data_IF_704965355093
#
_entry.id   IF_704965355093
#
_cell.length_a   1.000
_cell.length_b   1.000
_cell.length_c   1.000
_cell.angle_alpha   90.00
_cell.angle_beta   90.00
_cell.angle_gamma   90.00
#
_symmetry.space_group_name_H-M   'P 1'
#
loop_
_entity.id
_entity.type
_entity.pdbx_description
1 polymer ?
#
# COMPACT_ATOMS: atom_id res chain seq x y z
N UNK A 1 -12.09 22.37 3.13
CA UNK A 1 -11.91 21.66 3.99
C UNK A 1 -10.07 21.57 3.75
N UNK A 2 -9.07 21.99 4.28
CA UNK A 2 -7.83 22.77 3.83
C UNK A 2 -6.94 21.61 4.51
N UNK A 3 -6.44 21.01 4.62
CA UNK A 3 -4.95 19.88 5.17
C UNK A 3 -3.78 20.54 4.60
N UNK A 4 -3.06 20.82 6.41
CA UNK A 4 -1.49 21.52 6.27
C UNK A 4 -0.46 20.37 5.48
N UNK A 5 -0.64 19.10 6.33
CA UNK A 5 0.12 18.39 5.61
C UNK A 5 0.30 17.92 3.88
N UNK A 6 -0.89 18.00 3.73
CA UNK A 6 -1.30 17.52 2.15
C UNK A 6 -1.29 18.96 1.30
N UNK A 7 -1.33 20.28 1.52
CA UNK A 7 -0.91 21.14 1.02
C UNK A 7 0.89 21.42 0.61
N UNK A 8 1.56 21.33 2.18
CA UNK A 8 3.11 20.78 2.27
C UNK A 8 3.80 20.22 1.00
N UNK A 9 2.92 19.06 1.17
CA UNK A 9 3.45 17.53 0.20
C UNK A 9 3.29 18.00 -1.44
N UNK A 10 2.07 19.06 -1.83
CA UNK A 10 2.14 19.32 -3.13
C UNK A 10 3.09 20.94 -3.74
N UNK A 11 3.44 21.44 -1.74
CA UNK A 11 4.08 22.84 -2.57
C UNK A 11 5.49 21.89 -2.94
N UNK A 12 6.30 21.33 -2.03
CA UNK A 12 7.32 20.34 -2.23
C UNK A 12 7.18 19.69 -3.75
N UNK A 13 6.14 18.78 -4.09
CA UNK A 13 6.06 18.83 -5.30
C UNK A 13 6.07 19.56 -6.62
N UNK A 14 5.42 20.88 -6.13
CA UNK A 14 5.90 22.12 -7.21
C UNK A 14 7.27 22.05 -7.28
N UNK A 15 7.63 22.69 -6.25
CA UNK A 15 9.42 23.06 -5.83
C UNK A 15 10.18 22.27 -7.24
N UNK A 16 9.47 20.95 -6.95
CA UNK A 16 10.49 19.67 -7.58
C UNK A 16 9.64 19.95 -9.17
N UNK A 17 8.73 20.22 -9.63
CA UNK A 17 8.15 20.33 -11.21
C UNK A 17 7.59 19.02 -11.33
N UNK A 18 7.24 18.41 -9.78
CA UNK A 18 5.98 17.21 -10.31
C UNK A 18 4.51 17.51 -10.01
N UNK A 19 3.53 16.34 -10.85
CA UNK A 19 2.18 16.78 -10.75
C UNK A 19 2.02 17.13 -8.96
N UNK A 20 0.40 17.69 -9.59
CA UNK A 20 -0.25 17.90 -8.11
C UNK A 20 -0.50 16.48 -7.43
N UNK A 21 -0.86 16.05 -6.04
CA UNK A 21 -1.64 15.18 -5.72
C UNK A 21 -3.06 15.74 -5.39
N UNK A 22 -3.92 15.43 -6.24
CA UNK A 22 -5.54 15.60 -5.93
C UNK A 22 -5.66 15.08 -4.05
N UNK A 23 -6.79 15.98 -3.79
CA UNK A 23 -7.17 15.73 -2.70
C UNK A 23 -8.50 14.40 -2.33
N UNK A 24 -8.34 13.58 -1.71
CA UNK A 24 -9.45 12.63 -1.87
C UNK A 24 -9.95 12.07 -0.24
N UNK A 25 -11.15 12.82 -0.40
CA UNK A 25 -11.87 12.08 0.91
C UNK A 25 -12.13 10.50 1.71
N UNK A 26 -12.21 9.74 0.46
CA UNK A 26 -12.17 8.19 0.76
C UNK A 26 -10.52 8.00 1.27
N UNK A 27 -9.04 8.44 0.60
CA UNK A 27 -7.93 8.12 1.46
C UNK A 27 -8.21 9.14 2.23
N UNK A 28 -8.93 9.89 2.67
CA UNK A 28 -8.87 10.53 4.06
C UNK A 28 -9.62 10.30 5.05
N UNK A 29 -10.31 9.41 4.59
CA UNK A 29 -11.13 8.96 5.75
C UNK A 29 -10.45 7.52 6.12
N UNK A 30 -9.51 6.93 4.90
CA UNK A 30 -8.64 5.64 5.80
C UNK A 30 -7.69 6.08 6.45
N UNK A 31 -7.15 7.11 5.75
CA UNK A 31 -5.96 7.58 6.84
C UNK A 31 -6.37 8.15 8.30
N UNK A 32 -7.27 8.71 8.52
CA UNK A 32 -7.96 9.14 9.70
C UNK A 32 -7.94 7.39 10.33
N UNK A 33 -9.02 6.67 9.84
CA UNK A 33 -9.20 5.11 10.80
C UNK A 33 -7.61 5.05 10.93
N UNK A 34 -6.68 5.10 10.22
CA UNK A 34 -5.23 4.59 10.75
C UNK A 34 -4.11 5.42 11.38
N UNK A 35 -4.54 6.71 11.61
CA UNK A 35 -4.42 7.74 13.04
C UNK A 35 -5.21 7.24 13.98
N UNK A 36 -6.13 6.85 13.66
CA UNK A 36 -6.95 6.66 15.30
C UNK A 36 -6.46 5.61 16.24
N UNK A 37 -6.46 4.38 14.97
CA UNK A 37 -5.54 2.82 15.29
C UNK A 37 -4.70 3.37 15.63
N UNK A 38 -3.70 3.65 15.25
CA UNK A 38 -1.91 4.31 16.17
C UNK A 38 -2.30 4.70 17.13
N UNK A 39 -3.14 6.23 17.62
CA UNK A 39 -3.43 6.61 18.66
C UNK A 39 -3.77 5.73 19.91
N UNK A 40 -4.50 4.79 19.34
CA UNK A 40 -5.70 4.02 20.17
C UNK A 40 -4.66 2.70 20.82
N UNK A 41 -3.74 2.07 19.79
CA UNK A 41 -2.36 1.28 20.25
C UNK A 41 -1.01 1.96 20.64
N UNK A 42 -0.90 3.21 20.52
CA UNK A 42 0.50 3.70 21.53
C UNK A 42 1.78 3.81 20.17
N UNK A 43 1.91 3.39 19.06
CA UNK A 43 2.74 2.79 18.23
C UNK A 43 2.45 2.51 16.92
N UNK A 44 3.02 3.29 16.00
CA UNK A 44 3.29 2.71 14.62
C UNK A 44 2.89 1.82 13.88
N UNK A 45 2.01 1.12 13.69
CA UNK A 45 1.25 0.41 13.15
C UNK A 45 0.84 0.13 11.22
N UNK A 46 1.35 -0.29 10.35
CA UNK A 46 1.06 -0.59 9.01
C UNK A 46 -0.15 -0.94 9.01
N UNK A 47 -1.33 -0.50 8.15
CA UNK A 47 -2.59 -1.44 7.61
C UNK A 47 -2.06 -2.53 6.83
N UNK A 48 -2.68 -3.40 6.74
CA UNK A 48 -2.69 -4.75 6.57
C UNK A 48 -3.96 -4.62 5.10
N UNK A 49 -4.86 -3.17 5.82
CA UNK A 49 -6.03 -3.46 4.90
C UNK A 49 -6.11 -3.09 3.34
N UNK A 50 -6.79 -4.32 2.21
CA UNK A 50 -6.83 -3.85 1.17
C UNK A 50 -7.53 -2.58 0.76
N UNK A 51 -7.76 -1.52 1.16
CA UNK A 51 -7.93 -0.24 1.23
C UNK A 51 -6.92 0.62 1.13
N UNK A 52 -5.34 0.60 1.02
CA UNK A 52 -4.02 1.01 1.58
C UNK A 52 -3.49 0.06 0.09
N UNK A 53 -3.96 -0.24 -0.82
CA UNK A 53 -3.24 -1.01 -1.72
C UNK A 53 -2.20 0.00 -2.76
N UNK A 54 -2.68 1.72 -2.66
CA UNK A 54 -1.78 2.52 -3.43
C UNK A 54 -0.94 3.21 -1.66
N UNK A 55 -0.69 2.19 -0.79
CA UNK A 55 0.41 2.55 0.04
C UNK A 55 0.11 3.88 1.09
N UNK A 56 0.65 3.36 2.13
CA UNK A 56 0.62 4.52 3.38
C UNK A 56 2.37 4.88 3.89
N UNK A 57 1.79 6.28 4.31
CA UNK A 57 3.29 6.75 5.03
C UNK A 57 2.81 7.15 6.85
N UNK A 58 3.46 6.78 7.38
CA UNK A 58 3.24 6.85 9.13
C UNK A 58 4.32 7.87 9.80
N UNK A 59 3.70 8.31 10.52
CA UNK A 59 4.31 9.64 11.19
C UNK A 59 4.17 9.72 13.06
N UNK A 60 4.90 9.50 13.59
CA UNK A 60 4.37 9.86 15.23
C UNK A 60 6.02 11.02 15.56
N UNK A 61 5.20 12.19 16.39
CA UNK A 61 5.83 12.84 17.34
C UNK A 61 4.92 13.24 18.88
N UNK A 62 5.82 14.21 19.12
CA UNK A 62 4.95 15.14 20.64
C UNK A 62 4.04 15.88 20.16
N UNK A 63 3.52 16.53 21.08
CA UNK A 63 2.27 17.40 21.30
C UNK A 63 2.65 18.99 20.30
N UNK A 64 3.67 18.92 19.97
CA UNK A 64 3.89 20.21 19.40
C UNK A 64 4.68 19.52 17.33
N UNK A 65 4.52 18.42 17.10
CA UNK A 65 4.76 17.83 16.36
C UNK A 65 3.93 17.72 14.75
N UNK A 66 4.06 19.19 14.18
CA UNK A 66 3.37 20.02 13.64
C UNK A 66 3.45 19.50 11.52
N UNK A 67 2.76 20.19 10.63
CA UNK A 67 2.84 19.75 9.66
C UNK A 67 3.82 19.66 8.89
N UNK A 68 4.57 20.51 8.98
CA UNK A 68 5.71 21.04 8.49
C UNK A 68 7.19 19.76 8.94
N UNK A 69 6.92 19.43 10.16
CA UNK A 69 7.80 17.76 10.87
C UNK A 69 7.47 16.95 10.21
N UNK A 70 6.14 16.67 9.95
CA UNK A 70 5.77 15.42 9.33
C UNK A 70 6.35 15.41 7.94
N UNK A 71 6.11 16.21 7.08
CA UNK A 71 6.59 16.00 5.67
C UNK A 71 8.13 15.74 5.63
N UNK A 72 8.61 17.29 6.71
CA UNK A 72 10.03 16.88 6.24
C UNK A 72 10.78 15.65 6.96
N UNK A 73 10.08 14.87 7.95
CA UNK A 73 10.20 13.33 8.53
C UNK A 73 10.20 12.54 7.75
N UNK A 74 9.30 12.54 6.57
CA UNK A 74 9.27 11.69 5.37
C UNK A 74 10.26 11.60 4.16
N UNK A 75 10.36 13.11 4.16
CA UNK A 75 11.23 13.91 2.99
C UNK A 75 12.58 13.36 3.15
N UNK A 76 13.22 13.40 5.22
CA UNK A 76 14.40 12.54 5.27
C UNK A 76 14.28 11.20 5.38
N UNK A 77 13.21 10.44 4.92
CA UNK A 77 13.47 8.61 5.83
C UNK A 77 14.17 8.23 4.48
N UNK A 78 15.01 7.48 4.82
CA UNK A 78 15.37 6.12 4.01
C UNK A 78 14.51 4.89 4.07
N UNK A 79 13.25 5.11 4.38
CA UNK A 79 12.88 3.78 4.66
C UNK A 79 11.72 3.90 3.32
N UNK A 80 11.48 4.77 2.24
CA UNK A 80 10.60 5.09 1.33
C UNK A 80 9.56 5.57 1.26
N UNK A 81 9.48 6.78 2.41
CA UNK A 81 8.47 7.27 2.42
C UNK A 81 8.70 8.41 1.51
N UNK A 82 9.87 8.86 1.43
CA UNK A 82 10.49 9.89 0.21
C UNK A 82 9.71 9.68 -1.04
N UNK A 83 10.47 8.36 -1.38
CA UNK A 83 9.88 8.43 -2.77
C UNK A 83 8.10 8.23 -3.26
N UNK A 84 7.54 7.91 -2.39
CA UNK A 84 6.10 7.79 -2.58
C UNK A 84 5.66 9.55 -2.79
N UNK A 85 6.02 10.27 -1.18
CA UNK A 85 5.81 11.04 -1.73
C UNK A 85 5.92 12.34 -2.80
N UNK A 86 7.15 11.95 -3.39
CA UNK A 86 7.80 12.66 -4.81
C UNK A 86 7.36 11.38 -5.99
N UNK A 87 6.79 10.19 -6.03
CA UNK A 87 6.13 9.85 -7.41
C UNK A 87 5.28 10.37 -7.67
N UNK A 88 5.91 9.81 -9.05
CA UNK A 88 4.77 10.73 -9.97
C UNK A 88 3.57 10.28 -10.05
N UNK A 89 3.54 8.62 -9.68
CA UNK A 89 2.65 8.13 -9.94
C UNK A 89 1.25 7.98 -9.18
N UNK A 90 1.00 8.64 -7.79
CA UNK A 90 0.70 9.62 -6.53
C UNK A 90 -0.34 10.29 -7.57
N UNK A 91 -1.36 10.22 -7.87
CA UNK A 91 -2.00 11.42 -8.46
C UNK A 91 -3.45 11.97 -7.54
N UNK A 92 -3.73 10.91 -6.25
CA UNK A 92 -4.96 11.49 -5.14
C UNK A 92 -4.24 11.12 -3.61
N UNK A 93 -4.62 11.40 -3.04
CA UNK A 93 -4.20 11.03 -1.28
C UNK A 93 -5.14 11.79 -0.70
N UNK A 94 -5.01 11.16 0.48
CA UNK A 94 -5.61 12.08 1.50
C UNK A 94 -5.07 11.86 3.12
N UNK A 95 -4.76 12.57 3.74
CA UNK A 95 -4.46 12.66 4.98
C UNK A 95 -5.14 12.70 6.42
N UNK A 96 -4.71 11.78 7.47
CA UNK A 96 -5.43 11.60 8.80
C UNK A 96 -4.62 12.21 10.11
N UNK A 97 -5.16 12.06 10.92
CA UNK A 97 -4.04 13.11 12.14
C UNK A 97 -5.36 12.73 13.47
N UNK A 98 -4.30 12.11 14.63
CA UNK A 98 -4.99 11.61 15.58
C UNK A 98 -3.90 12.54 16.54
N UNK A 99 -3.98 12.33 18.17
CA UNK A 99 -3.64 13.01 19.07
C UNK A 99 -3.59 12.06 20.58
N UNK A 100 -2.95 11.49 21.11
CA UNK A 100 -3.05 11.00 22.34
C UNK A 100 -1.78 10.12 23.14
N UNK A 101 -2.27 10.88 24.23
CA UNK A 101 -1.09 10.74 25.71
C UNK A 101 -0.07 11.88 25.14
N UNK A 102 0.07 12.61 24.91
CA UNK A 102 0.85 13.85 24.13
C UNK A 102 1.68 13.60 23.40
N UNK A 103 1.12 12.70 22.47
CA UNK A 103 1.72 12.01 20.67
C UNK A 103 0.75 12.45 19.49
N UNK A 104 1.26 13.04 18.62
CA UNK A 104 0.59 13.05 17.44
C UNK A 104 1.03 11.92 16.66
N UNK A 105 0.05 10.84 15.71
CA UNK A 105 0.37 10.10 14.90
C UNK A 105 -0.42 10.74 13.11
N UNK A 106 0.14 10.31 12.59
CA UNK A 106 0.10 10.98 11.34
C UNK A 106 0.12 9.73 10.51
N UNK A 107 -1.26 9.29 9.41
CA UNK A 107 -1.29 8.74 8.34
C UNK A 107 -1.63 9.37 7.04
N UNK A 108 -0.88 9.01 5.85
CA UNK A 108 -0.97 9.59 4.34
C UNK A 108 -1.45 8.49 3.64
N UNK A 109 -2.31 8.38 3.11
CA UNK A 109 -3.02 7.29 1.88
C UNK A 109 -2.59 7.92 0.88
N UNK A 110 -2.64 7.39 -0.42
CA UNK A 110 -2.36 7.47 -1.48
C UNK A 110 -2.62 6.55 -2.27
N UNK A 111 -2.86 7.09 -4.02
CA UNK A 111 -3.36 6.52 -4.78
C UNK A 111 -2.23 4.97 -5.71
N UNK A 112 -0.53 5.95 -5.46
CA UNK A 112 0.27 4.53 -6.01
C UNK A 112 0.46 3.36 -5.59
N UNK A 113 -0.05 2.30 -6.75
CA UNK A 113 0.02 0.94 -5.90
C UNK A 113 1.35 0.90 -5.72
N UNK A 114 1.29 0.01 -4.55
CA UNK A 114 2.47 -0.79 -4.18
C UNK A 114 3.43 -0.79 -5.00
N UNK A 115 5.08 -0.65 -5.27
CA UNK A 115 5.54 -0.73 -6.53
C UNK A 115 5.35 -2.13 -7.05
N UNK A 116 5.19 -2.70 -7.70
CA UNK A 116 5.31 -4.19 -8.03
C UNK A 116 6.78 -4.07 -7.80
N UNK A 117 7.55 -5.26 -7.21
CA UNK A 117 8.96 -5.59 -6.95
C UNK A 117 9.54 -5.58 -8.64
N UNK A 118 10.36 -4.97 -8.61
CA UNK A 118 11.21 -4.23 -8.15
C UNK A 118 12.11 -3.07 -8.01
N UNK A 119 11.55 -2.15 -8.25
CA UNK A 119 11.86 -0.96 -8.80
C UNK A 119 12.27 -0.18 -7.08
N UNK A 120 11.48 -0.20 -6.14
CA UNK A 120 11.98 -0.05 -4.64
C UNK A 120 13.54 0.57 -4.65
N UNK A 121 14.33 1.20 -4.44
CA UNK A 121 15.95 1.12 -4.32
C UNK A 121 16.23 0.87 -3.10
N UNK A 122 15.76 0.80 -2.00
CA UNK A 122 15.97 0.05 -0.79
C UNK A 122 15.73 -1.31 -0.71
N UNK A 123 14.83 -2.00 -1.54
CA UNK A 123 14.30 -2.98 -1.22
C UNK A 123 15.79 -4.07 -2.60
N UNK A 124 16.05 -2.92 -3.55
CA UNK A 124 17.21 -3.68 -4.24
C UNK A 124 18.69 -3.99 -3.60
N UNK A 125 18.54 -3.39 -2.79
CA UNK A 125 19.91 -3.33 -1.82
C UNK A 125 20.06 -4.52 -0.96
N UNK A 126 18.99 -4.77 -0.50
CA UNK A 126 18.43 -5.83 0.69
C UNK A 126 18.66 -7.68 0.39
N UNK A 127 18.54 -7.57 -1.07
CA UNK A 127 18.23 -9.06 -1.45
C UNK A 127 16.78 -9.85 -1.78
N UNK A 128 15.98 -8.94 -1.18
CA UNK A 128 14.81 -9.36 -1.03
C UNK A 128 13.80 -10.07 -2.33
N UNK A 129 14.55 -8.96 -3.08
CA UNK A 129 14.25 -9.70 -4.96
C UNK A 129 14.41 -11.70 -4.73
N UNK A 130 15.45 -11.93 -4.18
CA UNK A 130 14.94 -13.41 -4.67
C UNK A 130 14.38 -14.29 -3.87
N UNK A 131 13.96 -13.26 -3.06
CA UNK A 131 12.73 -14.28 -1.74
C UNK A 131 11.35 -13.96 -2.82
N UNK A 132 11.04 -13.08 -3.56
CA UNK A 132 9.62 -12.55 -3.78
C UNK A 132 9.43 -13.75 -5.09
N UNK A 133 10.59 -13.86 -6.23
CA UNK A 133 10.50 -14.03 -7.08
C UNK A 133 10.92 -15.94 -6.66
N UNK A 134 11.14 -16.44 -5.93
CA UNK A 134 10.47 -17.77 -5.72
C UNK A 134 8.91 -17.82 -5.10
N UNK A 135 8.97 -17.16 -4.37
CA UNK A 135 7.11 -17.00 -3.58
C UNK A 135 6.21 -17.12 -4.65
N UNK A 136 6.30 -16.24 -6.37
CA UNK A 136 5.44 -16.12 -7.50
C UNK A 136 6.06 -17.01 -8.09
N UNK A 137 7.01 -17.59 -8.00
CA UNK A 137 6.86 -18.89 -8.79
C UNK A 137 6.31 -20.09 -8.37
N UNK A 138 6.49 -20.06 -6.79
CA UNK A 138 5.65 -20.93 -5.92
C UNK A 138 3.82 -20.66 -6.37
N UNK A 139 3.93 -19.67 -6.29
CA UNK A 139 1.87 -19.31 -6.57
C UNK A 139 1.54 -19.74 -8.46
N UNK A 140 2.44 -19.73 -9.24
CA UNK A 140 2.40 -19.89 -10.67
C UNK A 140 2.23 -21.46 -10.57
N UNK A 141 3.62 -22.36 -9.83
CA UNK A 141 3.24 -23.65 -10.13
C UNK A 141 1.97 -24.61 -9.34
N UNK A 142 1.21 -23.80 -8.23
CA UNK A 142 0.12 -24.06 -7.56
C UNK A 142 -1.17 -23.66 -8.11
N UNK A 143 -1.60 -22.86 -9.27
CA UNK A 143 -2.16 -22.14 -10.06
C UNK A 143 -2.22 -23.27 -11.59
N UNK A 144 -0.87 -24.03 -11.76
CA UNK A 144 -0.70 -24.61 -12.88
C UNK A 144 -1.13 -26.19 -12.52
N UNK A 145 -1.17 -26.27 -11.31
CA UNK A 145 -1.46 -27.74 -10.27
C UNK A 145 -2.70 -27.74 -10.36
N UNK A 146 -3.58 -27.08 -9.67
CA UNK A 146 -4.88 -26.56 -9.82
C UNK A 146 -5.79 -26.67 -11.18
N UNK A 147 -5.10 -26.19 -12.01
CA UNK A 147 -5.84 -26.43 -13.44
C UNK A 147 -5.49 -27.56 -14.11
N UNK A 148 -4.53 -28.40 -13.70
CA UNK A 148 -4.26 -29.87 -14.47
C UNK A 148 -5.77 -30.79 -13.19
N UNK A 149 -5.39 -30.67 -12.20
CA UNK A 149 -6.50 -31.05 -11.48
C UNK A 149 -8.24 -31.19 -11.80
N UNK A 150 -8.38 -29.83 -12.36
CA UNK A 150 -9.66 -29.46 -12.87
C UNK A 150 -9.97 -30.58 -14.06
N UNK A 151 -9.02 -30.47 -14.76
CA UNK A 151 -8.90 -30.65 -16.25
C UNK A 151 -8.96 -32.21 -16.39
N UNK A 152 -8.20 -32.89 -15.12
CA UNK A 152 -8.62 -34.56 -14.85
C UNK A 152 -9.74 -34.52 -14.73
N UNK A 153 -10.36 -33.67 -13.73
CA UNK A 153 -11.82 -34.08 -13.45
C UNK A 153 -12.65 -33.97 -14.08
N UNK A 154 -12.52 -33.08 -15.52
CA UNK A 154 -13.40 -32.38 -15.95
C UNK A 154 -13.68 -34.01 -17.20
N UNK A 155 -12.33 -34.93 -17.67
CA UNK A 155 -12.28 -35.68 -18.58
C UNK A 155 -13.04 -36.52 -17.85
N UNK A 156 -12.36 -37.34 -16.32
CA UNK A 156 -13.22 -38.30 -15.92
C UNK A 156 -14.72 -38.26 -15.98
N UNK A 157 -15.42 -36.98 -15.66
CA UNK A 157 -17.02 -36.89 -15.63
C UNK A 157 -17.52 -37.33 -17.25
N UNK A 158 -16.06 -36.64 -18.26
CA UNK A 158 -17.19 -36.94 -19.49
C UNK A 158 -16.92 -38.31 -20.09
N UNK A 159 -15.82 -39.31 -19.92
CA UNK A 159 -15.69 -40.74 -19.44
C UNK A 159 -16.82 -41.14 -19.00
N UNK A 160 -17.18 -40.88 -17.61
CA UNK A 160 -18.43 -41.40 -17.13
C UNK A 160 -19.62 -40.73 -17.67
N UNK A 161 -19.87 -40.14 -18.42
CA UNK A 161 -21.17 -40.29 -18.86
C UNK A 161 -21.48 -40.51 -20.09
N UNK A 162 -19.79 -40.60 -21.15
CA UNK A 162 -20.37 -41.40 -22.05
C UNK A 162 -20.59 -43.47 -21.79
N UNK A 163 -19.98 -43.83 -21.07
CA UNK A 163 -19.94 -44.77 -20.32
C UNK A 163 -21.47 -45.38 -19.88
N UNK A 164 -22.03 -44.23 -19.03
CA UNK A 164 -23.50 -44.22 -19.29
C UNK A 164 -24.57 -43.96 -20.40
N UNK A 165 -23.91 -43.57 -21.18
CA UNK A 165 -24.97 -43.60 -22.63
C UNK A 165 -24.45 -44.76 -23.23
N UNK A 166 -23.63 -45.32 -23.14
CA UNK A 166 -23.59 -46.62 -24.12
C UNK A 166 -24.38 -47.60 -22.89
N UNK A 167 -24.71 -47.46 -22.32
CA UNK A 167 -25.32 -48.47 -21.49
C UNK A 167 -26.95 -48.76 -21.16
N UNK A 168 -27.64 -46.99 -22.00
CA UNK A 168 -29.14 -47.37 -22.08
C UNK A 168 -29.06 -47.64 -23.71
#
# INVERSE_FOLDING_TARGET
MTNKVHDIVNEERRRRRLGHVSWSREMAAFAQSQADYCARVGRLVHSHRHAFQGGENLAEGGSDFGARDVVDCWLRSKAGHREYLLSPRVTKAGVGVARRNGKTFVAWAFSDAQPAYPDCPHCRRHGLVRFHRRHERGKSLLRRFRAAVHSIKKAVRRLAGRIVSILR
#
